data_IF_906479452863
#
_entry.id   IF_906479452863
#
_cell.length_a   1.000
_cell.length_b   1.000
_cell.length_c   1.000
_cell.angle_alpha   90.00
_cell.angle_beta   90.00
_cell.angle_gamma   90.00
#
_symmetry.space_group_name_H-M   'P 1'
#
loop_
_entity.id
_entity.type
_entity.pdbx_description
1 polymer ?
#
# COMPACT_ATOMS: atom_id res chain seq x y z
N UNK A 1 5.88 4.26 -20.67
CA UNK A 1 5.01 4.82 -19.38
C UNK A 1 4.28 4.32 -18.21
N UNK A 2 4.66 4.47 -16.75
CA UNK A 2 4.65 4.02 -16.17
C UNK A 2 2.85 4.10 -15.59
N UNK A 3 2.15 2.98 -15.07
CA UNK A 3 0.58 3.09 -15.42
C UNK A 3 0.03 3.39 -13.80
N UNK A 4 0.08 5.25 -13.79
CA UNK A 4 0.08 5.53 -12.36
C UNK A 4 -2.01 4.92 -12.04
N UNK A 5 -2.15 4.06 -11.43
CA UNK A 5 -3.33 3.82 -10.56
C UNK A 5 -3.79 4.59 -9.56
N UNK A 6 -5.26 4.98 -9.56
CA UNK A 6 -5.25 5.64 -8.19
C UNK A 6 -7.00 5.51 -7.74
N UNK A 7 -6.96 5.10 -6.29
CA UNK A 7 -8.33 4.32 -5.73
C UNK A 7 -8.76 6.11 -5.07
N UNK A 8 -10.17 5.89 -5.33
CA UNK A 8 -10.67 6.72 -4.64
C UNK A 8 -11.59 6.55 -3.64
N UNK A 9 -11.12 7.08 -2.32
CA UNK A 9 -11.97 7.06 -1.01
C UNK A 9 -12.90 7.01 -0.84
N UNK A 10 -13.60 5.92 0.02
CA UNK A 10 -14.96 5.94 0.70
C UNK A 10 -15.02 6.74 2.20
N UNK A 11 -16.06 7.24 1.94
CA UNK A 11 -16.52 7.86 3.48
C UNK A 11 -15.80 7.25 4.76
N UNK A 12 -14.67 7.13 5.41
CA UNK A 12 -14.24 6.42 6.74
C UNK A 12 -13.43 5.42 6.39
N UNK A 13 -12.69 5.78 5.29
CA UNK A 13 -11.23 4.95 4.75
C UNK A 13 -9.97 5.80 5.87
N UNK A 14 -9.06 4.78 5.55
CA UNK A 14 -8.01 4.90 6.42
C UNK A 14 -6.90 4.34 5.43
N UNK A 15 -5.82 4.69 5.85
CA UNK A 15 -4.54 4.16 5.19
C UNK A 15 -4.37 2.89 5.23
N UNK A 16 -4.34 2.42 6.81
CA UNK A 16 -4.69 0.57 6.44
C UNK A 16 -5.34 0.16 5.66
N UNK A 17 -6.76 0.39 5.84
CA UNK A 17 -7.68 0.14 5.06
C UNK A 17 -7.87 -0.01 3.46
N UNK A 18 -7.40 1.33 3.04
CA UNK A 18 -7.03 1.50 2.02
C UNK A 18 -5.69 0.63 1.22
N UNK A 19 -4.75 0.53 1.75
CA UNK A 19 -4.10 -0.78 1.54
C UNK A 19 -4.09 -2.28 1.70
N UNK A 20 -5.37 -2.52 2.65
CA UNK A 20 -5.88 -3.56 2.39
C UNK A 20 -6.79 -3.83 1.44
N UNK A 21 -7.56 -3.11 0.78
CA UNK A 21 -8.46 -3.20 -0.13
C UNK A 21 -7.92 -3.13 -1.44
N UNK A 22 -6.33 -2.96 -1.65
CA UNK A 22 -5.67 -2.19 -3.13
C UNK A 22 -5.12 -3.38 -2.91
N UNK A 23 -3.94 -4.06 -2.04
CA UNK A 23 -3.21 -4.56 -2.07
C UNK A 23 -3.52 -6.14 -1.11
N UNK A 24 -4.09 -6.55 -0.11
CA UNK A 24 -4.96 -6.95 -0.11
C UNK A 24 -3.74 -7.52 1.71
N UNK A 25 -3.03 -6.53 2.37
CA UNK A 25 -2.46 -6.33 3.42
C UNK A 25 -2.56 -4.81 3.68
N UNK A 26 -2.61 -5.05 5.11
CA UNK A 26 -2.57 -3.69 5.94
C UNK A 26 -1.05 -3.12 5.98
N UNK A 27 0.00 -3.70 5.64
CA UNK A 27 0.70 -3.44 5.74
C UNK A 27 1.62 -2.43 5.05
N UNK A 28 1.31 -1.99 4.05
CA UNK A 28 1.70 -0.86 3.02
C UNK A 28 1.02 0.24 2.74
N UNK A 29 0.61 0.91 4.18
CA UNK A 29 -0.06 2.16 4.37
C UNK A 29 1.48 3.10 4.22
N UNK A 30 2.16 2.84 4.89
CA UNK A 30 3.39 4.00 4.51
C UNK A 30 4.02 4.26 3.31
N UNK A 31 4.17 3.09 2.25
CA UNK A 31 4.01 3.40 0.62
C UNK A 31 2.91 4.44 0.39
N UNK A 32 1.78 4.18 0.58
CA UNK A 32 0.77 5.05 0.22
C UNK A 32 0.82 6.64 0.81
N UNK A 33 1.19 6.63 1.63
CA UNK A 33 1.46 8.03 2.77
C UNK A 33 2.73 8.45 1.97
N UNK A 34 3.65 7.98 1.74
CA UNK A 34 4.64 8.25 1.25
C UNK A 34 4.76 9.01 -0.38
N UNK A 35 3.81 8.68 -0.94
CA UNK A 35 3.38 8.73 -2.76
C UNK A 35 2.44 9.65 -2.28
N UNK A 36 1.66 10.01 -1.12
CA UNK A 36 0.58 11.00 -1.21
C UNK A 36 0.54 11.99 0.25
N UNK A 37 1.89 12.41 0.08
CA UNK A 37 2.48 13.21 1.55
C UNK A 37 1.84 14.41 1.84
N UNK A 38 0.66 15.18 0.58
CA UNK A 38 0.08 16.63 1.04
C UNK A 38 -1.44 15.45 1.64
N UNK A 39 -1.73 14.54 1.65
CA UNK A 39 -3.02 14.08 2.57
C UNK A 39 -2.66 13.17 4.29
N UNK A 40 -0.97 13.22 4.05
CA UNK A 40 -0.63 12.65 5.39
C UNK A 40 -1.41 13.13 6.38
N UNK A 41 -1.79 14.46 6.72
CA UNK A 41 -2.74 14.95 8.24
C UNK A 41 -3.90 14.04 7.98
N UNK A 42 -4.58 13.56 7.17
CA UNK A 42 -5.90 12.95 6.81
C UNK A 42 -5.79 11.42 7.54
N UNK A 43 -6.24 11.69 8.98
CA UNK A 43 -6.77 9.72 9.41
C UNK A 43 -7.49 9.12 8.56
N UNK A 44 -8.84 9.88 8.87
CA UNK A 44 -9.90 9.36 8.13
C UNK A 44 -10.28 9.97 6.88
N UNK A 45 -10.50 9.46 5.69
CA UNK A 45 -10.79 10.09 4.52
C UNK A 45 -12.53 10.10 4.52
N UNK A 46 -12.60 11.50 4.08
CA UNK A 46 -14.13 11.60 3.22
C UNK A 46 -14.16 10.97 2.16
N UNK A 47 -14.84 11.09 1.45
CA UNK A 47 -15.51 10.08 -0.22
C UNK A 47 -15.42 10.67 -1.05
N UNK A 48 -14.72 10.49 -2.22
CA UNK A 48 -14.01 10.85 -3.20
C UNK A 48 -12.59 11.61 -3.16
N UNK A 49 -11.57 11.23 -2.77
CA UNK A 49 -10.61 11.66 -2.39
C UNK A 49 -9.66 10.64 -3.41
N UNK A 50 -8.45 11.12 -4.72
CA UNK A 50 -7.93 10.24 -5.19
C UNK A 50 -6.86 10.12 -4.36
N UNK A 51 -6.33 8.83 -4.01
CA UNK A 51 -5.18 8.56 -3.16
C UNK A 51 -4.07 7.95 -4.76
N UNK A 52 -3.04 8.09 -5.10
CA UNK A 52 -2.62 7.35 -5.42
C UNK A 52 -1.85 6.13 -5.79
N UNK A 53 -2.08 5.07 -6.09
CA UNK A 53 -0.85 3.93 -5.67
C UNK A 53 0.15 3.49 -6.38
N UNK A 54 1.02 3.33 -5.81
CA UNK A 54 2.69 2.58 -6.08
C UNK A 54 2.19 1.31 -6.56
N UNK A 55 3.05 0.86 -7.27
CA UNK A 55 3.44 -0.29 -7.97
C UNK A 55 4.33 -1.13 -6.99
N UNK A 56 3.85 -1.67 -5.84
CA UNK A 56 4.93 -2.42 -5.07
C UNK A 56 4.95 -3.85 -5.24
N UNK A 57 5.95 -4.08 -5.89
CA UNK A 57 6.82 -5.03 -6.29
C UNK A 57 7.50 -5.87 -4.68
N UNK A 58 6.28 -6.46 -4.77
CA UNK A 58 6.25 -7.78 -3.59
C UNK A 58 7.71 -8.56 -4.06
N UNK A 59 8.76 -8.51 -3.69
CA UNK A 59 9.91 -9.06 -4.31
C UNK A 59 9.76 -10.42 -2.69
N UNK A 60 9.23 -11.48 -3.80
CA UNK A 60 9.52 -12.97 -3.49
C UNK A 60 10.75 -13.12 -2.91
N UNK A 61 10.92 -12.99 -1.99
CA UNK A 61 12.21 -13.03 -1.10
C UNK A 61 12.44 -14.83 -1.81
N UNK A 62 13.08 -14.89 -2.72
CA UNK A 62 13.72 -15.97 -2.86
C UNK A 62 13.99 -16.80 -2.41
N UNK A 63 13.94 -17.97 -1.63
CA UNK A 63 14.32 -19.03 -0.70
C UNK A 63 15.80 -19.01 -0.66
N UNK A 64 16.55 -19.34 -1.88
CA UNK A 64 17.94 -19.06 -1.87
C UNK A 64 18.12 -17.90 -1.62
N UNK A 65 17.70 -16.21 -0.71
CA UNK A 65 18.36 -15.26 -0.42
C UNK A 65 18.45 -15.23 0.89
N UNK A 66 17.47 -16.21 1.26
CA UNK A 66 17.07 -16.47 3.03
C UNK A 66 18.24 -17.09 3.48
N UNK A 67 18.73 -17.06 4.69
CA UNK A 67 19.36 -17.64 5.13
C UNK A 67 18.39 -18.91 5.76
N UNK A 68 19.78 -20.17 5.45
CA UNK A 68 19.14 -21.31 5.96
C UNK A 68 18.24 -21.93 6.96
N UNK A 69 18.59 -20.96 8.10
CA UNK A 69 17.28 -21.46 8.93
C UNK A 69 16.02 -20.44 8.79
N UNK A 70 15.58 -19.51 7.91
CA UNK A 70 14.33 -19.21 7.55
C UNK A 70 13.38 -20.12 6.34
N UNK A 71 14.18 -20.53 5.91
CA UNK A 71 14.11 -21.65 4.21
C UNK A 71 12.83 -22.51 4.97
N UNK A 72 11.55 -22.23 4.32
CA UNK A 72 10.17 -23.38 4.51
C UNK A 72 10.59 -24.65 3.80
N UNK A 73 10.99 -26.03 4.57
CA UNK A 73 10.90 -27.25 4.10
C UNK A 73 10.08 -27.49 2.92
#
# INVERSE_FOLDING_TARGET
>A
MAKVKVYRTVSGDTWDLISYKVYGSEGYFHDLIRNNSRLIDIAIFDANIPVIIPEISEEVEDDESLPPWKRGE
#
